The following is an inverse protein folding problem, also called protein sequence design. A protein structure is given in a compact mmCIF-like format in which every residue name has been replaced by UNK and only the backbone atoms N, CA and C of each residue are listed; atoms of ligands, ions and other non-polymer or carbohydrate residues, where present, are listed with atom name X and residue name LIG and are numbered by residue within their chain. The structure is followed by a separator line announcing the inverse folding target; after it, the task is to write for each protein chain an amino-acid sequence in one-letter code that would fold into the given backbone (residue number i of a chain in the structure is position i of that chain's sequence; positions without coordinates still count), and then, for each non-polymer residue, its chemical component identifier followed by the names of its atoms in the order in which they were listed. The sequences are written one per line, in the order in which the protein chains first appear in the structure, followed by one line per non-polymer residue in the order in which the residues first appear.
data_IF_051744775103
#
_entry.id   IF_051744775103
#
_cell.length_a   1.000
_cell.length_b   1.000
_cell.length_c   1.000
_cell.angle_alpha   90.00
_cell.angle_beta   90.00
_cell.angle_gamma   90.00
#
_symmetry.space_group_name_H-M   'P 1'
#
loop_
_entity.id
_entity.type
_entity.pdbx_description
1 polymer ?
#
# COMPACT_ATOMS: atom_id res chain seq x y z
N UNK A 1 -38.77 -16.27 9.08
CA UNK A 1 -39.16 -15.27 8.45
C UNK A 1 -37.78 -14.66 7.85
N UNK A 2 -36.70 -13.97 8.51
CA UNK A 2 -35.85 -13.99 8.17
C UNK A 2 -34.66 -14.56 7.44
N UNK A 3 -34.63 -15.46 7.70
CA UNK A 3 -33.27 -16.73 7.00
C UNK A 3 -33.73 -16.75 5.43
N UNK A 4 -35.67 -17.15 5.27
CA UNK A 4 -35.95 -17.34 4.00
C UNK A 4 -35.43 -16.31 2.93
N UNK A 5 -35.54 -14.91 3.64
CA UNK A 5 -35.27 -13.81 2.24
C UNK A 5 -33.59 -13.99 1.91
N UNK A 6 -32.94 -14.33 3.01
CA UNK A 6 -31.32 -14.36 2.99
C UNK A 6 -30.89 -15.33 1.93
N UNK A 7 -31.54 -16.71 2.24
CA UNK A 7 -31.47 -17.77 1.07
C UNK A 7 -32.15 -17.67 0.04
N UNK A 8 -33.06 -16.98 -0.44
CA UNK A 8 -33.58 -16.39 -1.78
C UNK A 8 -32.79 -15.43 -2.52
N UNK A 9 -31.94 -14.44 -1.80
CA UNK A 9 -31.07 -13.67 -1.98
C UNK A 9 -29.69 -14.15 -2.56
N UNK A 10 -29.38 -15.37 -2.21
CA UNK A 10 -28.11 -15.93 -2.60
C UNK A 10 -28.17 -16.94 -3.32
N UNK A 11 -29.31 -17.23 -3.69
CA UNK A 11 -29.84 -17.90 -5.22
C UNK A 11 -30.15 -17.01 -6.11
N UNK A 12 -30.07 -15.91 -5.87
CA UNK A 12 -30.39 -14.08 -7.03
C UNK A 12 -29.14 -14.38 -6.98
N UNK A 13 -28.21 -14.48 -8.88
CA UNK A 13 -27.49 -14.34 -9.17
C UNK A 13 -27.23 -12.65 -9.26
N UNK A 14 -25.97 -12.47 -8.25
CA UNK A 14 -25.14 -10.87 -8.03
C UNK A 14 -24.87 -10.22 -9.45
N UNK A 15 -25.51 -9.46 -10.23
CA UNK A 15 -25.66 -8.63 -11.38
C UNK A 15 -24.52 -7.63 -11.35
N UNK A 16 -23.98 -7.11 -9.99
CA UNK A 16 -23.39 -6.12 -9.94
C UNK A 16 -21.74 -6.76 -9.10
N UNK A 17 -20.73 -7.37 -9.81
CA UNK A 17 -19.47 -7.66 -9.23
C UNK A 17 -18.53 -6.48 -10.04
N UNK A 18 -18.87 -5.79 -11.03
CA UNK A 18 -17.41 -4.76 -11.59
C UNK A 18 -16.92 -3.83 -10.83
N UNK A 19 -17.80 -3.64 -9.83
CA UNK A 19 -17.42 -2.86 -8.83
C UNK A 19 -15.80 -3.04 -7.83
N UNK A 20 -16.55 -4.39 -7.12
CA UNK A 20 -15.41 -5.21 -6.16
C UNK A 20 -14.15 -5.33 -7.39
N UNK A 21 -14.56 -6.40 -8.43
CA UNK A 21 -13.71 -6.55 -9.10
C UNK A 21 -12.63 -5.78 -9.62
N UNK A 22 -12.93 -4.12 -9.78
CA UNK A 22 -11.80 -3.00 -10.48
C UNK A 22 -11.44 -2.25 -9.10
N UNK A 23 -11.83 -2.57 -7.63
CA UNK A 23 -11.29 -1.85 -6.03
C UNK A 23 -9.98 -3.23 -6.61
N UNK A 24 -10.24 -3.86 -5.87
CA UNK A 24 -9.35 -5.44 -5.99
C UNK A 24 -8.30 -5.31 -7.03
N UNK A 25 -8.59 -4.94 -8.60
CA UNK A 25 -7.57 -4.64 -9.39
C UNK A 25 -6.61 -3.43 -8.86
N UNK A 26 -7.00 -2.29 -9.03
CA UNK A 26 -6.51 -1.01 -8.11
C UNK A 26 -5.52 -1.40 -7.12
N UNK A 27 -6.11 -2.15 -5.94
CA UNK A 27 -5.32 -2.68 -4.38
C UNK A 27 -4.23 -3.11 -5.09
N UNK A 28 -4.29 -4.37 -6.07
CA UNK A 28 -3.00 -5.24 -6.16
C UNK A 28 -1.87 -4.08 -6.93
N UNK A 29 -2.57 -3.42 -8.08
CA UNK A 29 -1.55 -2.54 -8.75
C UNK A 29 -0.73 -1.85 -7.59
N UNK A 30 -1.32 -0.86 -6.68
CA UNK A 30 -0.67 -0.15 -5.12
C UNK A 30 0.16 -0.81 -4.90
N UNK A 31 0.02 -2.57 -4.48
CA UNK A 31 0.52 -3.07 -3.56
C UNK A 31 1.70 -3.56 -4.70
N UNK A 32 1.32 -4.71 -5.30
CA UNK A 32 2.61 -4.77 -6.34
C UNK A 32 3.73 -3.43 -6.59
N UNK A 33 3.36 -2.38 -6.52
CA UNK A 33 4.48 -1.01 -6.95
C UNK A 33 5.21 -0.80 -5.80
N UNK A 34 4.68 -1.19 -4.80
CA UNK A 34 4.91 -1.04 -3.30
C UNK A 34 6.40 -2.40 -3.30
N UNK A 35 5.78 -3.53 -3.12
CA UNK A 35 6.77 -4.85 -3.34
C UNK A 35 7.70 -4.48 -3.78
N UNK A 36 8.00 -3.74 -5.57
CA UNK A 36 8.93 -3.49 -6.20
C UNK A 36 9.43 -2.45 -5.93
N UNK A 37 8.95 -0.87 -5.25
CA UNK A 37 9.74 -0.29 -4.35
C UNK A 37 10.74 -0.94 -3.45
N UNK A 38 10.26 -1.92 -2.42
CA UNK A 38 10.83 -2.56 -1.55
C UNK A 38 12.12 -3.26 -2.02
N UNK A 39 11.96 -4.41 -3.09
CA UNK A 39 13.01 -5.02 -3.72
C UNK A 39 14.03 -3.77 -4.14
N UNK A 40 13.66 -2.50 -5.05
CA UNK A 40 14.72 -1.78 -5.32
C UNK A 40 15.37 -0.73 -4.33
N UNK A 41 14.55 -0.89 -2.63
CA UNK A 41 15.10 -0.67 -1.66
C UNK A 41 15.99 -1.44 -0.99
N UNK A 42 16.11 -2.54 -0.96
CA UNK A 42 16.83 -3.73 -0.58
C UNK A 42 17.95 -3.47 -1.65
N UNK A 43 17.89 -3.37 -2.65
CA UNK A 43 18.99 -3.77 -3.55
C UNK A 43 19.84 -2.21 -3.67
N UNK A 44 19.63 -1.55 -3.02
CA UNK A 44 20.43 0.26 -2.50
C UNK A 44 20.03 0.99 -3.80
N UNK A 45 19.34 0.34 -4.92
CA UNK A 45 18.86 1.64 -5.54
C UNK A 45 18.32 3.31 -5.12
N UNK A 46 18.72 3.98 -6.25
CA UNK A 46 18.21 5.24 -5.47
C UNK A 46 16.83 5.74 -6.46
N UNK A 47 16.08 6.18 -6.12
CA UNK A 47 14.63 5.36 -6.77
C UNK A 47 13.37 6.53 -6.68
N UNK A 48 12.49 7.16 -7.19
CA UNK A 48 11.11 7.70 -7.46
C UNK A 48 10.15 7.40 -8.30
N UNK A 49 9.34 7.12 -7.48
CA UNK A 49 7.92 6.38 -8.02
C UNK A 49 6.62 7.17 -8.08
N UNK A 50 6.35 7.38 -9.74
CA UNK A 50 5.39 8.24 -9.64
C UNK A 50 3.73 6.94 -10.02
N UNK A 51 2.63 7.45 -9.61
CA UNK A 51 1.72 6.53 -9.27
C UNK A 51 0.32 7.66 -10.12
N UNK A 52 0.07 6.63 -11.28
CA UNK A 52 -0.90 6.88 -12.35
C UNK A 52 -0.34 8.44 -13.13
N UNK A 53 0.03 8.03 -13.43
CA UNK A 53 1.09 9.19 -14.74
C UNK A 53 1.69 8.52 -15.67
N UNK A 54 1.01 8.41 -16.79
CA UNK A 54 1.41 7.79 -18.18
C UNK A 54 1.24 6.66 -18.17
N UNK A 55 1.35 5.27 -17.31
CA UNK A 55 0.93 4.09 -17.12
C UNK A 55 0.55 4.22 -15.80
N UNK A 56 0.07 2.98 -15.27
CA UNK A 56 -0.34 2.66 -14.21
C UNK A 56 1.13 3.49 -12.80
N UNK A 57 2.23 2.77 -13.11
CA UNK A 57 3.02 3.04 -12.03
C UNK A 57 4.56 3.25 -12.95
N UNK A 58 5.00 4.00 -12.34
CA UNK A 58 6.16 4.67 -13.33
C UNK A 58 7.72 4.88 -12.44
N UNK A 59 8.48 3.98 -12.88
CA UNK A 59 9.64 4.21 -11.73
C UNK A 59 10.95 5.03 -12.04
N UNK A 60 11.36 6.12 -11.60
CA UNK A 60 12.75 6.85 -12.23
C UNK A 60 13.83 6.70 -11.24
N UNK A 61 14.90 6.32 -11.68
CA UNK A 61 16.21 6.35 -11.06
C UNK A 61 17.13 7.45 -11.90
N UNK A 62 18.32 8.45 -11.16
CA UNK A 62 17.60 8.53 -9.62
C UNK A 62 16.62 9.06 -9.19
N UNK A 63 16.37 9.47 -7.94
CA UNK A 63 15.29 9.68 -7.41
C UNK A 63 15.73 11.41 -7.62
N UNK A 64 16.92 12.19 -7.81
CA UNK A 64 16.85 13.89 -7.97
C UNK A 64 16.83 14.18 -9.13
N UNK A 65 17.81 13.44 -9.72
CA UNK A 65 17.70 13.88 -11.53
C UNK A 65 17.41 12.51 -12.10
N UNK A 66 16.51 11.87 -12.68
CA UNK A 66 16.14 10.56 -12.89
C UNK A 66 16.65 10.61 -14.34
N UNK A 67 17.49 10.00 -15.07
CA UNK A 67 18.17 9.62 -16.14
C UNK A 67 17.07 8.00 -16.72
N UNK A 68 16.83 7.37 -16.07
CA UNK A 68 16.06 5.58 -16.32
C UNK A 68 14.80 5.93 -15.60
N UNK A 69 13.66 5.41 -16.61
CA UNK A 69 12.84 5.26 -16.66
C UNK A 69 11.86 4.35 -16.99
N UNK A 70 10.99 3.12 -16.20
CA UNK A 70 10.34 1.87 -16.13
C UNK A 70 9.00 2.67 -16.54
N UNK A 71 8.36 2.20 -17.54
CA UNK A 71 7.01 2.73 -17.58
C UNK A 71 6.58 1.34 -17.30
N UNK A 72 5.18 1.43 -15.96
CA UNK A 72 5.01 -0.19 -15.68
C UNK A 72 3.52 -0.44 -16.03
N UNK A 73 3.15 -0.92 -17.21
CA UNK A 73 1.56 -0.88 -16.87
C UNK A 73 1.14 -2.56 -16.53
N UNK A 74 0.13 -2.87 -15.05
CA UNK A 74 0.20 -3.97 -14.65
C UNK A 74 -1.51 -4.25 -15.35
N UNK A 75 -1.53 -5.01 -15.54
CA UNK A 75 -2.46 -5.92 -15.76
C UNK A 75 -2.87 -7.46 -15.26
N UNK A 76 -3.58 -7.60 -14.55
CA UNK A 76 -4.20 -8.84 -13.30
C UNK A 76 -5.66 -9.58 -14.24
N UNK A 77 -5.66 -10.74 -13.70
CA UNK A 77 -6.50 -12.09 -14.32
C UNK A 77 -6.65 -12.82 -12.85
N UNK A 78 -8.19 -12.89 -12.44
CA UNK A 78 -8.68 -13.89 -11.52
C UNK A 78 -8.34 -15.60 -11.98
N UNK A 79 -8.46 -15.56 -12.98
CA UNK A 79 -8.25 -16.79 -13.59
C UNK A 79 -6.86 -16.95 -13.55
N UNK A 80 -5.92 -18.09 -13.20
CA UNK A 80 -4.49 -18.97 -12.99
C UNK A 80 -4.20 -18.85 -14.79
N UNK A 81 -5.24 -18.84 -15.75
CA UNK A 81 -4.82 -19.48 -17.16
C UNK A 81 -4.14 -18.52 -17.81
N UNK A 82 -2.92 -18.16 -18.55
CA UNK A 82 -1.99 -18.27 -19.17
C UNK A 82 -2.56 -17.03 -20.09
N UNK A 83 -1.72 -15.71 -20.11
CA UNK A 83 -2.58 -15.00 -21.23
C UNK A 83 -1.83 -15.00 -22.58
N UNK A 84 -2.29 -15.03 -23.79
CA UNK A 84 -1.59 -15.40 -25.20
C UNK A 84 -0.91 -13.73 -25.37
N UNK A 85 -0.27 -13.67 -26.35
CA UNK A 85 0.21 -12.28 -26.94
C UNK A 85 -0.77 -11.68 -27.40
N UNK A 86 -1.63 -12.57 -28.63
CA UNK A 86 -2.90 -12.14 -29.29
C UNK A 86 -3.45 -10.85 -28.26
N UNK A 87 -3.48 -11.33 -27.20
CA UNK A 87 -4.72 -10.65 -25.88
C UNK A 87 -4.07 -8.94 -25.88
N UNK A 88 -2.61 -8.96 -25.98
CA UNK A 88 -2.37 -7.35 -25.89
C UNK A 88 -1.54 -6.63 -27.04
N UNK A 89 -2.14 -8.03 -28.51
CA UNK A 89 -1.97 -6.56 -29.69
C UNK A 89 -3.78 -6.16 -30.13
N UNK A 90 -4.13 -7.24 -29.78
CA UNK A 90 -5.80 -6.80 -29.79
C UNK A 90 -6.30 -4.97 -29.43
N UNK A 91 -7.25 -5.02 -30.89
CA UNK A 91 -7.25 -3.71 -30.84
C UNK A 91 -8.98 -3.38 -31.15
N UNK A 92 -9.74 -2.94 -29.98
CA UNK A 92 -11.15 -2.79 -29.90
C UNK A 92 -11.42 -1.77 -30.59
N UNK A 93 -12.36 -2.51 -31.42
CA UNK A 93 -13.49 -1.21 -31.54
C UNK A 93 -14.17 0.04 -31.29
N UNK A 94 -13.96 1.39 -31.44
CA UNK A 94 -14.90 2.12 -30.82
C UNK A 94 -15.09 2.98 -32.00
N UNK A 95 -16.57 4.00 -31.42
CA UNK A 95 -17.09 4.69 -32.58
C UNK A 95 -16.11 5.61 -33.70
N UNK A 96 -14.69 6.16 -32.95
CA UNK A 96 -14.12 6.80 -33.82
C UNK A 96 -13.03 5.90 -33.98
N UNK A 97 -12.78 4.52 -34.55
CA UNK A 97 -11.84 3.50 -35.27
C UNK A 97 -11.16 2.41 -34.36
N UNK A 98 -10.50 2.13 -34.48
CA UNK A 98 -9.93 1.01 -33.47
C UNK A 98 -8.81 1.56 -32.02
N UNK A 99 -9.55 1.43 -31.15
CA UNK A 99 -7.92 1.63 -30.07
C UNK A 99 -7.18 1.21 -30.05
N UNK A 100 -5.96 1.51 -29.70
CA UNK A 100 -4.39 1.26 -29.66
C UNK A 100 -4.77 0.44 -28.57
N UNK A 101 -3.85 -0.76 -28.92
CA UNK A 101 -3.81 -2.33 -28.58
C UNK A 101 -2.77 -2.06 -27.01
N UNK A 102 -2.89 -3.14 -26.09
CA UNK A 102 -2.00 -2.70 -24.79
C UNK A 102 -0.28 -1.87 -24.85
N UNK A 103 -0.25 -3.17 -26.34
CA UNK A 103 1.23 -2.78 -26.62
C UNK A 103 2.22 -1.79 -27.24
N UNK A 104 0.87 -0.92 -28.32
CA UNK A 104 0.48 0.06 -28.90
C UNK A 104 0.66 0.96 -27.83
N UNK A 105 -0.05 1.53 -26.93
CA UNK A 105 -0.14 2.35 -25.94
C UNK A 105 1.15 2.54 -25.01
N UNK A 106 1.57 1.37 -24.72
CA UNK A 106 3.16 0.90 -24.25
C UNK A 106 4.17 1.58 -24.42
N UNK A 107 4.06 1.31 -26.23
CA UNK A 107 4.89 2.27 -27.10
C UNK A 107 4.90 3.70 -27.71
N UNK A 108 3.27 3.99 -27.23
CA UNK A 108 3.77 4.78 -27.18
C UNK A 108 4.69 6.70 -26.02
N UNK A 109 4.67 5.75 -25.08
CA UNK A 109 5.85 5.82 -23.78
C UNK A 109 7.02 5.96 -24.45
N UNK A 110 7.46 5.99 -25.39
CA UNK A 110 8.86 6.15 -25.82
C UNK A 110 9.04 7.37 -26.29
N UNK A 111 7.86 8.23 -27.48
CA UNK A 111 7.48 9.58 -27.50
C UNK A 111 8.02 10.79 -26.72
N UNK A 112 8.63 11.85 -26.87
CA UNK A 112 8.56 12.88 -26.44
C UNK A 112 9.64 12.98 -25.08
N UNK A 113 10.46 12.10 -25.12
CA UNK A 113 11.61 11.50 -23.96
C UNK A 113 12.46 11.69 -24.73
N UNK A 114 13.80 12.60 -24.90
CA UNK A 114 15.06 13.12 -24.95
C UNK A 114 15.97 12.10 -25.73
N UNK A 115 16.80 12.09 -26.54
CA UNK A 115 18.18 11.36 -26.42
C UNK A 115 18.54 11.45 -25.12
N UNK A 116 19.55 10.42 -24.37
CA UNK A 116 20.44 10.09 -23.87
C UNK A 116 19.73 9.35 -22.17
N UNK A 117 18.22 9.22 -22.02
CA UNK A 117 17.64 8.77 -21.24
C UNK A 117 17.49 6.91 -21.53
N UNK A 118 17.21 6.09 -20.54
CA UNK A 118 17.11 4.69 -20.68
C UNK A 118 15.80 4.58 -20.41
N UNK A 119 14.84 4.57 -21.52
CA UNK A 119 13.70 4.51 -21.40
C UNK A 119 13.17 2.71 -21.74
N UNK A 120 12.28 2.40 -20.54
CA UNK A 120 11.78 1.12 -20.72
C UNK A 120 10.17 0.79 -20.25
N UNK A 121 9.33 0.18 -21.02
CA UNK A 121 8.15 0.18 -21.04
C UNK A 121 8.01 -1.42 -20.55
N UNK A 122 7.27 -1.78 -19.24
CA UNK A 122 6.73 -3.24 -18.89
C UNK A 122 5.24 -3.63 -18.83
N UNK A 123 5.52 -4.58 -19.46
CA UNK A 123 4.16 -5.38 -19.23
C UNK A 123 4.24 -6.35 -18.33
N UNK A 124 3.09 -6.15 -16.62
CA UNK A 124 3.82 -6.93 -15.27
C UNK A 124 2.08 -7.27 -15.51
N UNK A 125 2.03 -8.61 -15.60
CA UNK A 125 0.93 -9.42 -14.61
C UNK A 125 1.22 -10.47 -13.72
N UNK A 126 -0.16 -10.90 -13.23
CA UNK A 126 -0.25 -11.77 -11.81
C UNK A 126 -0.12 -13.64 -12.29
N UNK A 127 -0.39 -13.55 -13.73
CA UNK A 127 -0.71 -14.90 -14.53
C UNK A 127 0.99 -14.82 -15.64
N UNK A 128 1.54 -16.06 -15.89
CA UNK A 128 2.45 -16.05 -17.08
C UNK A 128 1.88 -16.31 -17.83
N UNK A 129 2.82 -15.44 -18.91
CA UNK A 129 2.98 -15.41 -20.01
C UNK A 129 2.94 -16.52 -21.06
N UNK A 130 1.77 -17.18 -22.30
CA UNK A 130 1.91 -18.02 -22.67
C UNK A 130 3.44 -18.29 -23.78
N UNK A 131 4.18 -16.91 -24.23
CA UNK A 131 4.79 -16.93 -24.54
C UNK A 131 6.28 -16.57 -24.40
N UNK A 132 5.94 -16.37 -23.03
CA UNK A 132 7.60 -15.73 -22.51
C UNK A 132 8.10 -16.27 -21.23
N UNK A 133 8.61 -16.47 -20.29
CA UNK A 133 9.22 -16.53 -18.96
C UNK A 133 8.47 -15.40 -18.22
N UNK A 134 8.99 -15.68 -17.13
CA UNK A 134 8.62 -14.86 -16.08
C UNK A 134 9.52 -13.19 -15.92
N UNK A 135 10.28 -13.29 -16.33
CA UNK A 135 10.96 -11.31 -16.93
C UNK A 135 11.59 -11.91 -18.32
N UNK A 136 11.00 -11.13 -19.68
CA UNK A 136 11.74 -11.43 -20.66
C UNK A 136 11.52 -10.10 -21.46
N UNK A 137 12.53 -9.65 -22.30
CA UNK A 137 12.75 -8.62 -23.36
C UNK A 137 12.05 -9.38 -24.43
N UNK A 138 11.27 -8.56 -25.32
CA UNK A 138 10.30 -8.63 -26.44
C UNK A 138 11.74 -9.10 -27.88
N UNK A 139 12.75 -8.23 -27.52
CA UNK A 139 14.00 -8.76 -28.50
C UNK A 139 14.23 -10.17 -28.35
N UNK A 140 13.83 -10.63 -27.06
CA UNK A 140 14.29 -11.98 -27.39
C UNK A 140 13.54 -13.17 -27.18
N UNK A 141 12.26 -12.80 -27.41
CA UNK A 141 11.28 -13.71 -27.94
C UNK A 141 11.52 -14.85 -29.21
N UNK A 142 10.68 -15.72 -29.21
CA UNK A 142 10.89 -16.69 -29.96
C UNK A 142 10.71 -16.00 -31.55
N UNK A 143 11.46 -16.18 -32.52
CA UNK A 143 10.67 -15.42 -33.36
C UNK A 143 9.42 -15.35 -34.53
N UNK A 144 8.79 -16.53 -34.05
CA UNK A 144 7.68 -16.18 -34.65
C UNK A 144 6.88 -14.98 -34.00
N UNK A 145 6.63 -15.12 -32.28
CA UNK A 145 6.38 -13.80 -31.44
C UNK A 145 6.76 -12.16 -32.06
N UNK A 146 7.85 -12.13 -31.89
CA UNK A 146 8.99 -11.34 -32.63
C UNK A 146 8.39 -10.59 -33.96
N UNK A 147 7.79 -11.71 -34.63
CA UNK A 147 7.52 -11.39 -36.11
C UNK A 147 5.95 -10.49 -36.05
N UNK A 148 5.50 -11.38 -35.29
CA UNK A 148 4.01 -10.95 -34.58
C UNK A 148 3.65 -9.58 -34.21
N UNK A 149 4.44 -9.32 -33.60
CA UNK A 149 4.58 -7.64 -32.57
C UNK A 149 5.12 -6.78 -33.60
N UNK A 150 6.01 -7.35 -34.47
CA UNK A 150 6.48 -5.98 -35.57
C UNK A 150 5.10 -5.93 -37.04
N UNK A 151 4.73 -7.23 -37.16
CA UNK A 151 3.14 -6.54 -37.94
C UNK A 151 2.47 -6.15 -37.69
N UNK A 152 2.35 -6.27 -36.43
CA UNK A 152 0.75 -5.75 -35.85
C UNK A 152 1.36 -4.30 -35.10
N UNK A 153 2.59 -4.05 -34.97
CA UNK A 153 2.94 -2.54 -34.43
C UNK A 153 3.00 -1.79 -35.75
N UNK A 154 4.01 -2.49 -36.31
CA UNK A 154 3.83 -1.69 -37.59
C UNK A 154 2.25 -1.41 -38.08
N UNK A 155 1.32 -1.67 -38.59
CA UNK A 155 -0.33 -1.49 -38.59
C UNK A 155 -0.58 -0.89 -37.42
N UNK A 156 -0.08 -0.79 -36.60
CA UNK A 156 -0.71 0.18 -35.76
C UNK A 156 -0.36 1.65 -35.88
N UNK A 157 1.30 1.82 -35.76
CA UNK A 157 1.57 2.85 -35.12
C UNK A 157 2.56 3.79 -36.85
N UNK A 158 2.40 4.52 -36.49
CA UNK A 158 3.04 5.25 -38.34
C UNK A 158 4.15 5.81 -37.96
N UNK A 159 5.15 4.91 -37.06
CA UNK A 159 6.30 5.79 -36.89
C UNK A 159 6.77 3.71 -35.92
N UNK A 160 6.72 3.47 -36.51
CA UNK A 160 7.63 1.98 -35.55
C UNK A 160 9.11 2.45 -35.66
N UNK A 161 9.51 1.92 -34.79
CA UNK A 161 11.11 1.96 -34.95
C UNK A 161 11.67 -0.20 -34.13
N UNK A 162 11.64 -0.81 -35.13
CA UNK A 162 12.10 -2.01 -34.49
C UNK A 162 13.49 -2.65 -33.38
N UNK A 163 14.19 -1.20 -33.35
CA UNK A 163 15.21 -1.15 -32.41
C UNK A 163 14.68 -0.65 -30.91
N UNK A 164 13.36 -0.67 -31.07
CA UNK A 164 13.22 -0.03 -29.35
C UNK A 164 12.25 -1.69 -28.72
N UNK A 165 12.26 -2.83 -29.73
CA UNK A 165 11.82 -4.05 -28.79
C UNK A 165 12.71 -4.61 -27.54
N UNK A 166 14.04 -3.87 -27.75
CA UNK A 166 14.90 -4.20 -26.62
C UNK A 166 14.30 -3.46 -25.35
N UNK A 167 13.76 -2.56 -25.28
CA UNK A 167 13.17 -1.97 -24.38
C UNK A 167 11.82 -2.05 -23.86
N UNK A 168 11.65 -3.00 -24.33
CA UNK A 168 9.80 -3.34 -24.17
C UNK A 168 9.95 -5.12 -23.23
N UNK A 169 9.29 -5.31 -22.01
CA UNK A 169 9.34 -5.86 -20.84
C UNK A 169 8.15 -6.43 -20.87
N UNK A 170 8.11 -7.71 -20.11
CA UNK A 170 7.40 -8.79 -19.95
C UNK A 170 7.67 -9.45 -18.40
N UNK A 171 6.83 -9.05 -17.68
CA UNK A 171 7.56 -9.12 -16.11
C UNK A 171 5.88 -10.17 -15.50
N UNK A 172 6.28 -11.23 -15.53
CA UNK A 172 5.06 -12.28 -14.32
C UNK A 172 5.44 -12.23 -13.04
N UNK A 173 4.60 -11.83 -11.87
CA UNK A 173 4.91 -11.41 -10.41
C UNK A 173 4.58 -13.10 -9.81
N UNK A 174 3.42 -14.08 -10.59
CA UNK A 174 3.08 -15.31 -9.81
C UNK A 174 2.84 -15.30 -8.41
N UNK A 175 2.08 -14.04 -8.03
CA UNK A 175 0.88 -13.99 -7.19
C UNK A 175 0.04 -13.48 -7.25
N UNK A 176 -1.19 -14.00 -6.67
CA UNK A 176 -2.55 -14.04 -6.77
C UNK A 176 -3.17 -13.06 -6.62
N UNK A 177 -4.49 -12.41 -6.85
CA UNK A 177 -4.84 -10.98 -6.44
C UNK A 177 -5.54 -11.18 -5.18
N UNK A 178 -5.56 -12.23 -4.16
CA UNK A 178 -5.98 -12.63 -3.17
C UNK A 178 -4.57 -12.27 -1.94
N UNK A 179 -3.95 -13.07 -2.64
CA UNK A 179 -2.18 -12.81 -2.06
C UNK A 179 -1.60 -11.86 -2.03
N UNK A 180 -1.96 -11.03 -2.29
CA UNK A 180 -1.14 -9.84 -2.85
C UNK A 180 -0.28 -9.12 -1.56
N UNK A 181 -1.26 -8.50 -0.43
CA UNK A 181 -1.21 -8.13 0.46
C UNK A 181 -0.65 -9.27 1.45
N UNK A 182 -0.50 -10.33 1.57
CA UNK A 182 0.18 -11.01 2.48
C UNK A 182 1.74 -10.92 1.96
N UNK A 183 1.68 -11.68 0.39
CA UNK A 183 2.76 -11.06 -0.17
C UNK A 183 3.65 -9.71 0.08
N UNK A 184 3.07 -8.48 0.20
CA UNK A 184 3.52 -7.17 0.68
C UNK A 184 3.68 -7.11 2.01
N UNK A 185 3.47 -7.76 3.24
CA UNK A 185 3.79 -7.96 4.54
C UNK A 185 4.80 -8.77 4.75
N UNK A 186 5.01 -9.78 3.40
CA UNK A 186 6.56 -10.69 4.02
C UNK A 186 7.38 -9.60 3.05
N UNK A 187 7.41 -9.01 2.27
CA UNK A 187 8.43 -7.88 1.76
C UNK A 187 8.59 -7.23 2.48
N UNK A 188 8.28 -6.14 3.16
CA UNK A 188 7.94 -5.22 4.47
C UNK A 188 8.50 -6.17 5.64
N UNK A 189 8.41 -7.37 5.98
CA UNK A 189 9.54 -8.12 7.23
C UNK A 189 11.14 -8.21 6.85
N UNK A 190 11.26 -8.66 5.28
CA UNK A 190 12.89 -8.48 5.11
C UNK A 190 12.87 -6.86 4.72
N UNK A 191 12.46 -5.80 4.79
CA UNK A 191 12.81 -4.25 4.85
C UNK A 191 12.96 -4.31 6.34
N UNK A 192 12.18 -4.60 6.84
CA UNK A 192 12.11 -4.11 8.42
C UNK A 192 13.70 -4.87 9.09
N UNK A 193 13.84 -6.14 8.60
CA UNK A 193 14.87 -7.05 9.40
C UNK A 193 16.07 -6.30 8.77
N UNK A 194 16.37 -5.78 7.25
CA UNK A 194 17.38 -5.32 6.72
C UNK A 194 18.01 -4.31 7.08
N UNK A 195 16.67 -2.88 7.34
CA UNK A 195 17.05 -1.21 8.31
C UNK A 195 17.55 -1.31 9.15
N UNK A 196 16.57 -2.46 10.68
CA UNK A 196 16.44 -2.08 11.55
C UNK A 196 17.21 -4.15 12.36
N UNK A 197 17.71 -4.49 11.74
CA UNK A 197 17.97 -6.27 12.31
C UNK A 197 16.38 -6.52 12.66
N UNK A 198 16.84 -8.01 13.30
CA UNK A 198 15.89 -8.63 14.35
C UNK A 198 15.29 -8.43 15.63
N UNK A 199 13.99 -8.30 15.81
CA UNK A 199 13.36 -8.06 17.21
C UNK A 199 13.27 -6.77 17.21
N UNK A 200 12.94 -5.21 16.40
CA UNK A 200 13.31 -4.14 15.83
C UNK A 200 12.23 -3.88 16.98
N UNK A 201 11.00 -4.74 17.33
CA UNK A 201 9.92 -4.42 18.01
C UNK A 201 8.53 -2.93 17.48
N UNK A 202 9.03 -2.96 16.10
CA UNK A 202 8.30 -1.72 15.56
C UNK A 202 6.77 -2.61 14.65
N UNK A 203 5.87 -1.91 14.96
CA UNK A 203 4.30 -2.33 14.10
C UNK A 203 4.14 -2.31 12.93
N UNK A 204 4.85 -3.26 12.05
CA UNK A 204 5.32 -3.33 10.80
C UNK A 204 3.51 -2.94 9.90
N UNK A 205 2.17 -3.36 10.72
CA UNK A 205 0.98 -3.53 9.90
C UNK A 205 0.93 -1.33 9.70
N UNK A 206 1.27 -0.96 10.83
CA UNK A 206 1.22 0.01 11.26
C UNK A 206 1.90 1.11 10.16
N UNK A 207 2.88 0.83 9.93
CA UNK A 207 3.77 1.24 9.26
C UNK A 207 3.11 1.09 7.92
N UNK A 208 3.13 -0.07 7.53
CA UNK A 208 2.55 -0.48 6.20
C UNK A 208 1.50 0.02 5.55
N UNK A 209 0.07 0.28 6.32
CA UNK A 209 -0.88 1.41 6.39
C UNK A 209 -0.53 2.63 5.99
N UNK A 210 0.84 3.53 6.71
CA UNK A 210 1.01 4.99 6.26
C UNK A 210 1.60 4.80 5.39
N UNK A 211 1.90 4.01 4.33
CA UNK A 211 2.78 4.01 2.95
C UNK A 211 1.88 4.14 2.11
N UNK A 212 1.07 2.58 2.67
CA UNK A 212 0.23 2.45 1.78
C UNK A 212 -1.39 3.70 1.65
N UNK A 213 -1.33 4.35 2.62
CA UNK A 213 -2.38 5.63 2.53
C UNK A 213 -1.35 6.99 1.47
N UNK A 214 -0.30 7.16 1.93
CA UNK A 214 0.59 8.15 0.98
C UNK A 214 0.52 7.68 -0.38
N UNK A 215 0.59 6.14 -0.94
CA UNK A 215 0.60 5.97 -2.21
C UNK A 215 -1.00 6.13 -2.18
N UNK A 216 -1.91 6.30 -2.01
CA UNK A 216 -3.28 6.21 -2.27
C UNK A 216 -3.26 7.30 -2.35
N UNK A 217 -2.89 8.66 -1.89
CA UNK A 217 -3.35 9.80 -1.71
C UNK A 217 -2.68 10.34 -2.77
N UNK A 218 -1.16 9.54 -3.44
CA UNK A 218 -0.43 10.51 -4.89
C UNK A 218 -1.20 9.53 -5.99
N UNK A 219 -1.80 8.61 -5.87
CA UNK A 219 -2.65 7.80 -7.10
C UNK A 219 -4.08 8.45 -7.39
N UNK A 220 -4.62 9.03 -6.39
CA UNK A 220 -5.84 9.47 -6.58
C UNK A 220 -6.08 11.16 -7.11
N UNK A 221 -4.78 11.89 -7.03
CA UNK A 221 -4.28 13.24 -7.45
C UNK A 221 -4.76 13.26 -9.06
N UNK A 222 -5.98 14.09 -9.39
CA UNK A 222 -5.87 14.05 -10.94
C UNK A 222 -4.72 14.67 -11.58
N UNK A 223 -4.20 14.08 -12.97
CA UNK A 223 -3.41 14.96 -13.56
C UNK A 223 -2.91 15.85 -13.64
N UNK A 224 -4.47 16.27 -14.39
CA UNK A 224 -4.98 18.03 -14.54
C UNK A 224 -4.18 18.85 -13.11
N UNK A 225 -4.07 18.59 -12.09
CA UNK A 225 -3.46 19.12 -11.29
C UNK A 225 -1.77 19.54 -11.13
N UNK A 226 -1.83 18.92 -11.90
CA UNK A 226 0.16 18.60 -11.85
C UNK A 226 0.86 19.64 -12.95
N UNK A 227 1.15 21.04 -12.58
CA UNK A 227 1.61 21.77 -13.45
C UNK A 227 3.22 22.25 -13.72
N UNK A 228 3.58 22.06 -12.82
CA UNK A 228 5.16 21.32 -12.57
C UNK A 228 5.77 20.36 -12.04
N UNK A 229 7.29 20.34 -12.49
CA UNK A 229 8.36 18.93 -11.76
C UNK A 229 8.47 18.64 -10.47
N UNK A 230 8.05 20.02 -9.78
CA UNK A 230 7.86 20.46 -8.14
C UNK A 230 6.37 19.41 -7.94
N UNK A 231 5.50 20.11 -8.59
CA UNK A 231 4.42 19.22 -7.81
C UNK A 231 4.18 17.64 -8.73
N UNK A 232 4.67 17.19 -9.69
CA UNK A 232 4.90 16.25 -10.54
C UNK A 232 5.16 15.12 -8.97
N UNK A 233 6.84 15.42 -8.35
CA UNK A 233 7.61 15.03 -7.50
C UNK A 233 7.03 15.52 -6.17
N UNK A 234 5.94 16.01 -5.68
CA UNK A 234 5.41 16.26 -4.37
C UNK A 234 3.98 15.17 -4.22
N UNK A 235 2.79 15.42 -5.64
CA UNK A 235 2.07 15.80 -5.62
C UNK A 235 1.82 13.83 -6.50
N UNK A 236 2.59 13.01 -7.10
CA UNK A 236 2.54 12.08 -7.36
C UNK A 236 3.22 11.23 -7.24
N UNK A 237 4.71 11.61 -6.39
CA UNK A 237 5.57 10.63 -6.47
C UNK A 237 6.11 9.86 -4.69
N UNK A 238 6.22 8.44 -4.40
CA UNK A 238 6.77 8.60 -3.39
C UNK A 238 8.59 8.43 -3.74
N UNK A 239 9.49 8.65 -2.95
CA UNK A 239 10.54 8.69 -2.54
C UNK A 239 11.66 7.43 -2.12
N UNK A 240 12.27 6.82 -2.30
CA UNK A 240 13.20 6.45 -1.36
C UNK A 240 13.60 6.48 -0.19
N UNK A 241 13.76 8.12 -0.11
CA UNK A 241 13.59 8.55 1.03
C UNK A 241 12.73 9.07 2.05
N UNK A 242 11.07 8.65 1.56
CA UNK A 242 10.28 8.46 1.94
C UNK A 242 10.17 6.71 3.07
N UNK A 243 10.27 6.02 2.44
CA UNK A 243 10.67 4.49 3.52
C UNK A 243 11.67 4.85 4.22
N UNK A 244 13.23 5.37 4.28
CA UNK A 244 13.75 5.24 5.01
C UNK A 244 13.28 6.36 6.23
N UNK A 245 12.50 7.51 5.89
CA UNK A 245 12.30 8.81 7.07
C UNK A 245 11.57 7.95 7.85
N UNK A 246 10.35 7.15 7.25
CA UNK A 246 9.26 6.97 7.81
C UNK A 246 9.74 5.48 9.42
N UNK A 247 10.25 4.66 8.45
CA UNK A 247 10.89 3.41 9.24
C UNK A 247 12.04 4.09 10.16
N UNK A 248 12.54 4.69 9.77
CA UNK A 248 13.49 5.39 10.98
C UNK A 248 12.51 6.31 12.17
N UNK A 249 11.57 6.80 11.47
CA UNK A 249 10.22 7.36 12.51
C UNK A 249 9.72 6.38 13.19
N UNK A 250 9.46 5.34 12.82
CA UNK A 250 8.34 4.35 13.21
C UNK A 250 9.58 3.66 14.46
N UNK A 251 10.71 3.37 14.00
CA UNK A 251 11.63 3.22 15.03
C UNK A 251 12.13 3.31 15.84
N UNK A 252 11.95 5.37 15.95
CA UNK A 252 12.47 5.93 17.35
C UNK A 252 10.85 6.67 18.09
N UNK A 253 9.72 6.15 17.64
CA UNK A 253 8.41 6.59 17.75
C UNK A 253 7.89 5.23 18.03
N UNK A 254 8.75 4.20 18.55
CA UNK A 254 7.97 3.21 19.15
C UNK A 254 7.21 3.29 20.63
N UNK A 255 6.16 3.41 20.77
CA UNK A 255 5.07 2.96 21.45
C UNK A 255 5.21 1.76 22.27
N UNK A 256 6.17 1.61 23.17
CA UNK A 256 6.02 -0.02 23.78
C UNK A 256 4.85 -0.40 23.53
N UNK A 257 4.03 -1.43 23.04
CA UNK A 257 3.30 -2.71 23.45
C UNK A 257 3.55 -2.58 25.36
N UNK A 258 2.36 -2.24 26.11
CA UNK A 258 2.57 -2.31 27.38
C UNK A 258 2.80 -3.47 27.76
N UNK A 259 3.52 -4.13 28.70
CA UNK A 259 3.68 -5.44 29.49
C UNK A 259 2.91 -6.01 29.81
N UNK A 260 1.74 -6.76 29.24
CA UNK A 260 0.52 -6.46 29.57
C UNK A 260 0.47 -7.97 30.99
N UNK A 261 1.50 -8.61 31.06
CA UNK A 261 1.92 -9.43 32.08
C UNK A 261 1.79 -8.55 33.74
N UNK A 262 2.56 -7.57 33.57
CA UNK A 262 2.96 -6.48 34.80
C UNK A 262 1.88 -5.87 35.01
N UNK A 263 0.74 -5.54 33.91
CA UNK A 263 -0.42 -4.28 33.58
C UNK A 263 -1.26 -5.17 34.48
N UNK A 264 -1.57 -5.95 34.04
CA UNK A 264 -2.68 -7.22 34.75
C UNK A 264 -2.38 -7.61 35.79
N UNK A 265 -1.18 -7.54 36.85
CA UNK A 265 -0.79 -7.94 37.78
C UNK A 265 -1.11 -7.23 38.66
N UNK A 266 -0.83 -5.58 38.91
CA UNK A 266 -0.97 -4.45 38.85
C UNK A 266 -2.08 -4.25 39.23
N UNK A 267 -3.46 -4.37 38.55
CA UNK A 267 -4.49 -4.13 38.29
C UNK A 267 -5.31 -5.38 39.12
N UNK A 268 -4.71 -6.73 38.85
CA UNK A 268 -5.44 -7.75 39.74
C UNK A 268 -5.37 -7.56 41.11
N UNK A 269 -3.80 -6.90 41.55
CA UNK A 269 -3.68 -6.32 42.77
C UNK A 269 -4.73 -5.37 43.59
N UNK A 270 -5.25 -4.64 42.79
CA UNK A 270 -6.00 -2.78 42.70
C UNK A 270 -7.61 -4.00 42.25
N UNK A 271 -7.99 -5.01 42.40
CA UNK A 271 -9.42 -5.53 42.51
C UNK A 271 -10.13 -5.60 41.16
N UNK A 272 -9.46 -5.59 40.10
CA UNK A 272 -9.64 -5.81 38.39
C UNK A 272 -10.12 -7.61 38.41
N UNK A 273 -11.08 -7.76 37.37
CA UNK A 273 -11.41 -9.12 37.99
C UNK A 273 -11.17 -9.75 36.34
N UNK A 274 -10.68 -11.14 36.33
CA UNK A 274 -10.44 -11.73 35.14
C UNK A 274 -10.85 -11.09 33.80
N UNK A 275 -12.55 -10.93 33.72
CA UNK A 275 -13.26 -10.43 32.54
C UNK A 275 -12.99 -9.18 32.09
N UNK A 276 -12.67 -8.13 33.19
CA UNK A 276 -12.53 -6.78 32.97
C UNK A 276 -10.77 -6.90 31.93
N UNK A 277 -9.67 -7.42 32.30
CA UNK A 277 -8.34 -7.56 32.08
C UNK A 277 -8.36 -8.45 30.56
N UNK A 278 -9.37 -9.40 30.68
CA UNK A 278 -10.08 -9.87 28.91
C UNK A 278 -10.36 -8.67 28.22
N UNK A 279 -10.88 -7.68 28.27
CA UNK A 279 -12.16 -7.23 27.74
C UNK A 279 -10.77 -6.07 27.05
N UNK A 280 -10.64 -5.61 27.88
CA UNK A 280 -9.38 -3.94 28.45
C UNK A 280 -7.74 -4.73 27.26
N UNK A 281 -7.42 -6.18 27.41
CA UNK A 281 -6.80 -6.79 26.45
C UNK A 281 -6.86 -7.03 25.11
N UNK A 282 -7.96 -7.21 24.87
CA UNK A 282 -8.78 -7.54 23.78
C UNK A 282 -8.56 -6.26 22.67
N UNK A 283 -8.34 -4.99 23.53
CA UNK A 283 -8.51 -3.18 22.98
C UNK A 283 -7.43 -2.65 22.72
N UNK A 284 -6.22 -3.78 23.35
CA UNK A 284 -4.91 -2.74 23.68
C UNK A 284 -4.21 -2.53 22.11
N UNK A 285 -3.97 -3.84 21.13
CA UNK A 285 -3.88 -3.46 20.20
C UNK A 285 -4.09 -2.06 19.18
N UNK A 286 -5.54 -2.44 19.08
CA UNK A 286 -5.96 -1.33 18.54
C UNK A 286 -6.04 0.29 19.02
N UNK A 287 -5.89 0.30 20.22
CA UNK A 287 -5.15 1.33 21.09
C UNK A 287 -4.12 1.89 20.78
N UNK A 288 -2.64 1.13 20.54
CA UNK A 288 -1.68 1.14 20.09
C UNK A 288 -1.68 1.57 18.93
N UNK A 289 -2.02 1.01 18.11
CA UNK A 289 -2.58 1.32 16.51
C UNK A 289 -2.73 2.81 16.78
N UNK A 290 -3.86 3.62 17.33
CA UNK A 290 -4.30 4.87 16.99
C UNK A 290 -3.66 5.93 17.76
N UNK A 291 -3.13 5.58 19.10
CA UNK A 291 -1.91 6.19 19.57
C UNK A 291 -0.83 6.67 18.73
N UNK A 292 -0.23 5.60 17.95
CA UNK A 292 0.38 5.87 17.19
C UNK A 292 0.60 6.62 15.54
N UNK A 293 -1.21 6.93 15.52
CA UNK A 293 -1.60 7.51 14.05
C UNK A 293 -2.16 8.70 14.14
N UNK A 294 -0.83 9.77 13.74
CA UNK A 294 -0.86 11.31 13.57
C UNK A 294 -2.03 11.64 12.49
N UNK A 295 -2.73 10.55 11.98
CA UNK A 295 -3.81 11.35 11.67
C UNK A 295 -4.77 11.30 11.84
N UNK A 296 -4.68 10.83 13.07
CA UNK A 296 -5.96 10.03 13.45
C UNK A 296 -6.92 11.34 14.52
N UNK A 297 -7.57 12.74 14.60
CA UNK A 297 -7.65 13.82 15.10
C UNK A 297 -8.10 13.37 16.01
N UNK A 298 -9.16 12.24 16.26
CA UNK A 298 -9.70 12.07 18.03
C UNK A 298 -9.04 11.42 19.07
N UNK A 299 -8.07 10.57 17.93
CA UNK A 299 -7.02 9.58 19.11
C UNK A 299 -6.17 10.55 19.15
N UNK A 300 -5.70 12.08 18.55
CA UNK A 300 -4.14 12.86 19.19
C UNK A 300 -5.29 13.85 20.21
N UNK A 301 -6.52 14.07 20.07
CA UNK A 301 -7.14 15.13 21.30
C UNK A 301 -7.06 14.08 22.53
N UNK A 302 -7.72 12.63 21.97
CA UNK A 302 -7.38 11.79 23.43
C UNK A 302 -6.39 12.06 24.34
N UNK A 303 -5.28 11.40 23.67
CA UNK A 303 -4.17 11.26 23.76
C UNK A 303 -3.82 12.73 24.44
N UNK A 304 -3.58 13.81 23.99
CA UNK A 304 -3.41 15.22 24.43
C UNK A 304 -3.98 15.42 25.96
N UNK A 305 -5.31 15.21 26.29
CA UNK A 305 -5.86 15.21 27.48
C UNK A 305 -5.47 14.48 28.34
N UNK A 306 -4.98 13.00 27.99
CA UNK A 306 -4.67 11.86 29.02
C UNK A 306 -3.18 12.38 29.45
N UNK A 307 -2.26 13.22 28.01
CA UNK A 307 -1.32 13.27 28.94
C UNK A 307 -1.28 14.96 29.88
N UNK A 308 -2.08 15.82 29.64
CA UNK A 308 -1.82 16.41 30.59
C UNK A 308 -2.72 16.51 31.94
N UNK A 309 -3.58 15.54 31.62
CA UNK A 309 -3.94 14.48 33.33
C UNK A 309 -2.98 14.13 34.18
N UNK A 310 -2.21 13.22 32.85
CA UNK A 310 -1.06 12.90 33.92
C UNK A 310 -0.01 13.61 34.09
N UNK A 311 0.71 14.89 34.09
CA UNK A 311 1.29 15.88 33.96
C UNK A 311 0.70 16.45 35.24
N UNK A 312 -0.79 16.45 35.14
CA UNK A 312 -1.06 17.81 36.47
C UNK A 312 -1.23 16.70 37.49
N UNK A 313 -1.44 15.54 37.75
CA UNK A 313 -2.12 14.92 38.82
C UNK A 313 -0.51 14.06 38.94
N UNK A 314 0.37 13.90 38.46
CA UNK A 314 1.29 13.25 38.73
C UNK A 314 1.40 11.97 39.58
N UNK A 315 0.19 10.76 39.08
CA UNK A 315 -0.15 9.47 39.28
C UNK A 315 1.42 8.92 39.54
N UNK A 316 0.86 8.02 41.09
CA UNK A 316 1.68 7.43 41.17
C UNK A 316 1.56 5.56 41.00
N UNK A 317 0.51 5.75 40.20
CA UNK A 317 -0.01 3.89 40.26
C UNK A 317 -1.18 4.03 39.27
N UNK A 318 -0.36 2.83 38.38
CA UNK A 318 -2.10 3.10 37.11
C UNK A 318 -3.11 2.26 37.44
N UNK A 319 -3.44 2.12 38.60
CA UNK A 319 -4.73 1.83 39.54
C UNK A 319 -5.39 3.30 39.20
N UNK A 320 -4.71 4.86 40.20
CA UNK A 320 -5.21 5.69 39.95
C UNK A 320 -4.92 6.21 38.93
N UNK A 321 -4.37 6.43 37.88
CA UNK A 321 -4.59 7.21 37.20
C UNK A 321 -5.88 6.78 35.83
N UNK A 322 -5.91 5.34 36.19
CA UNK A 322 -7.03 5.24 35.27
C UNK A 322 -8.41 5.35 35.75
N UNK A 323 -8.76 5.18 37.44
CA UNK A 323 -9.18 5.39 38.20
C UNK A 323 -9.26 7.20 37.27
N UNK A 324 -9.04 8.43 37.49
CA UNK A 324 -8.87 9.57 37.44
C UNK A 324 -9.41 9.60 35.86
N UNK A 325 -8.37 9.14 34.80
CA UNK A 325 -8.94 9.56 33.53
C UNK A 325 -10.32 9.10 33.25
N UNK A 326 -10.86 7.99 33.71
CA UNK A 326 -12.06 7.68 33.41
C UNK A 326 -13.29 8.25 34.17
N UNK A 327 -13.09 9.20 35.35
CA UNK A 327 -13.88 10.03 36.04
C UNK A 327 -14.03 11.29 35.66
N UNK A 328 -12.89 11.99 35.00
CA UNK A 328 -12.43 13.59 34.42
C UNK A 328 -12.20 13.47 32.31
N UNK A 329 -12.24 12.27 32.27
CA UNK A 329 -11.37 12.60 30.94
C UNK A 329 -12.94 11.63 29.93
N UNK A 330 -13.23 10.65 30.32
CA UNK A 330 -14.47 9.68 29.77
C UNK A 330 -15.73 10.53 29.23
N UNK A 331 -16.09 11.15 30.29
CA UNK A 331 -17.72 12.44 30.23
C UNK A 331 -17.08 13.24 29.25
N UNK A 332 -15.95 13.75 29.23
CA UNK A 332 -15.66 14.54 27.98
C UNK A 332 -15.05 14.03 26.57
N UNK A 333 -15.19 12.94 26.77
CA UNK A 333 -14.89 11.95 24.93
C UNK A 333 -16.94 11.86 24.41
N UNK A 334 -17.70 12.44 25.35
CA UNK A 334 -19.08 12.22 24.33
C UNK A 334 -19.20 12.77 23.43
N UNK A 335 -19.33 11.71 22.48
CA UNK A 335 -19.77 12.59 21.06
C UNK A 335 -18.42 11.93 19.83
N UNK A 336 -17.27 11.47 20.63
CA UNK A 336 -16.08 10.57 19.78
C UNK A 336 -16.26 9.51 19.76
N UNK A 337 -16.83 9.15 18.46
CA UNK A 337 -16.79 7.32 18.40
C UNK A 337 -16.59 6.51 19.24
N UNK A 338 -15.60 5.96 19.01
CA UNK A 338 -15.42 4.49 19.72
C UNK A 338 -14.45 4.56 20.46
N UNK A 339 -13.77 5.99 21.13
CA UNK A 339 -13.32 5.83 22.06
C UNK A 339 -14.15 6.68 23.63
N UNK A 340 -15.37 6.26 23.43
CA UNK A 340 -16.92 6.27 24.23
C UNK A 340 -16.66 4.64 25.08
N UNK A 341 -16.47 3.85 24.20
CA UNK A 341 -16.18 2.35 24.83
C UNK A 341 -15.14 2.46 25.75
N UNK A 342 -15.91 1.85 27.03
CA UNK A 342 -15.03 2.17 28.38
C UNK A 342 -13.54 1.16 28.22
N UNK A 343 -13.86 0.14 27.73
CA UNK A 343 -12.75 -0.65 27.80
C UNK A 343 -11.33 -0.69 26.62
N UNK A 344 -11.96 0.10 25.95
CA UNK A 344 -10.81 0.88 24.39
C UNK A 344 -10.35 2.51 25.19
N UNK A 345 -11.18 2.64 26.10
CA UNK A 345 -10.53 4.54 26.63
C UNK A 345 -9.24 4.01 27.47
N UNK A 346 -9.63 2.97 28.65
CA UNK A 346 -8.87 2.06 29.68
C UNK A 346 -7.57 2.04 28.76
N UNK A 347 -7.92 1.05 27.67
CA UNK A 347 -6.32 0.57 27.16
C UNK A 347 -5.60 1.67 26.44
N UNK A 348 -6.23 2.62 26.25
CA UNK A 348 -5.82 4.26 25.59
C UNK A 348 -5.19 5.08 26.95
N UNK A 349 -5.67 4.92 27.76
CA UNK A 349 -5.07 5.27 29.24
C UNK A 349 -3.81 4.15 29.54
N UNK A 350 -3.91 3.13 29.31
CA UNK A 350 -2.88 2.02 29.69
C UNK A 350 -1.59 2.76 28.50
N UNK A 351 -2.38 2.70 27.63
CA UNK A 351 -0.64 3.22 26.45
C UNK A 351 0.06 4.75 26.99
N UNK A 352 -0.83 5.91 27.74
CA UNK A 352 -0.61 6.94 27.77
C UNK A 352 0.73 6.69 29.20
N UNK A 353 0.00 6.21 30.12
CA UNK A 353 0.91 5.79 31.42
C UNK A 353 1.87 4.98 31.15
N UNK A 354 1.93 4.25 30.45
CA UNK A 354 3.29 3.96 30.19
C UNK A 354 3.97 3.96 28.72
N UNK A 355 3.67 5.48 28.80
CA UNK A 355 5.10 6.41 27.97
C UNK A 355 5.43 7.32 28.40
N UNK A 356 4.67 8.07 29.33
CA UNK A 356 4.97 9.26 30.30
C UNK A 356 5.55 8.39 31.73
N UNK A 357 5.97 7.27 32.18
CA UNK A 357 6.62 6.74 33.05
C UNK A 357 7.90 6.30 33.02
#
# INVERSE_FOLDING_TARGET
MSQQLLEEMLKKPQRETAGADTSLRFDYQKNWAFCEMIKRHLEGADYLVAFEYHDDVVFLEPEENPQNVDFCQVKTKKSSSHITLGFYLAREKSPEGRKPSILGKMYENFDGIGAGHEVRTILVSNVPFSFCGSNSCAADLKEREVNQIKEKMAEELSHFDEARLKNIHFITTGVSLDAMHSFLMGEVSELFKMELGEGHGVNMHAWTRLVQDEINRKNNVESENISSTSDLKKKKCVSRKLLTDTIQWAANNRTRAPEMSLINAELKDAGWTAIDLMKMGKKISNAVSDYTNPTNGDAELLKQRLELLFHSEAPQTLPDFLSSAFSKVAEITDGLSLYSEKFYFLAFAVIVFNEEI
#
